data_IF_369254520402
#
_entry.id   IF_369254520402
#
_cell.length_a   1.000
_cell.length_b   1.000
_cell.length_c   1.000
_cell.angle_alpha   90.00
_cell.angle_beta   90.00
_cell.angle_gamma   90.00
#
_symmetry.space_group_name_H-M   'P 1'
#
loop_
_entity.id
_entity.type
_entity.pdbx_description
1 polymer ?
#
# COMPACT_ATOMS: atom_id res chain seq x y z
N UNK A 1 -1.71 2.54 -6.28
CA UNK A 1 -2.92 2.58 -7.49
C UNK A 1 -2.25 4.44 -7.64
N UNK A 2 -2.19 5.04 -9.11
CA UNK A 2 -2.41 6.26 -9.57
C UNK A 2 -3.57 6.84 -9.12
N UNK A 3 -4.36 8.11 -8.50
CA UNK A 3 -5.81 8.78 -8.36
C UNK A 3 -6.16 9.21 -9.63
N UNK A 4 -7.36 8.71 -10.02
CA UNK A 4 -7.92 8.73 -11.48
C UNK A 4 -7.70 8.02 -12.50
N UNK A 5 -6.52 7.04 -12.67
CA UNK A 5 -6.34 6.24 -13.33
C UNK A 5 -6.75 5.04 -13.45
N UNK A 6 -7.48 4.35 -14.20
CA UNK A 6 -8.43 2.91 -13.79
C UNK A 6 -7.38 2.11 -14.68
N UNK A 7 -6.89 2.18 -15.55
CA UNK A 7 -5.59 1.04 -16.50
C UNK A 7 -4.65 0.56 -15.37
N UNK A 8 -5.08 -0.97 -15.84
CA UNK A 8 -3.91 -1.46 -14.84
C UNK A 8 -2.35 -2.21 -15.75
N UNK A 9 -1.48 -1.88 -14.93
CA UNK A 9 -0.30 -2.95 -15.73
C UNK A 9 0.04 -3.93 -15.10
N UNK A 10 0.02 -5.06 -15.73
CA UNK A 10 0.92 -6.50 -15.35
C UNK A 10 1.68 -7.00 -15.85
N UNK A 11 2.77 -7.12 -15.18
CA UNK A 11 4.24 -7.76 -15.44
C UNK A 11 4.14 -9.26 -14.75
N UNK A 12 4.52 -10.47 -15.77
CA UNK A 12 4.81 -11.32 -15.60
C UNK A 12 6.05 -11.80 -15.98
N UNK A 13 6.85 -12.45 -14.44
CA UNK A 13 8.33 -12.72 -14.76
C UNK A 13 8.94 -13.82 -13.69
N UNK A 14 10.16 -13.58 -13.58
CA UNK A 14 10.75 -14.46 -12.84
C UNK A 14 11.15 -13.03 -11.26
N UNK A 15 11.07 -14.07 -10.04
CA UNK A 15 11.92 -12.85 -8.96
C UNK A 15 12.56 -13.51 -8.65
N UNK A 16 13.90 -12.92 -8.05
CA UNK A 16 14.94 -13.31 -7.53
C UNK A 16 14.99 -11.86 -6.17
N UNK A 17 15.05 -12.78 -5.07
CA UNK A 17 15.67 -11.68 -4.00
C UNK A 17 16.94 -10.99 -3.67
N UNK A 18 17.43 -10.27 -3.87
CA UNK A 18 19.06 -9.59 -3.86
C UNK A 18 19.19 -8.69 -2.50
N UNK A 19 20.51 -8.85 -2.52
CA UNK A 19 20.76 -8.25 -1.08
C UNK A 19 22.56 -7.37 -1.60
N UNK A 20 22.61 -7.26 -2.83
CA UNK A 20 23.53 -6.21 -3.26
C UNK A 20 23.75 -4.99 -3.06
N UNK A 21 25.06 -4.43 -2.67
CA UNK A 21 25.44 -3.42 -1.71
C UNK A 21 25.00 -2.29 -2.35
N UNK A 22 25.33 -2.49 -3.77
CA UNK A 22 24.92 -1.09 -5.48
C UNK A 22 23.88 -1.46 -5.56
N UNK A 23 22.90 -2.62 -5.43
CA UNK A 23 21.68 -2.47 -6.02
C UNK A 23 21.03 -1.45 -5.01
N UNK A 24 21.53 -2.54 -3.57
CA UNK A 24 20.38 -1.61 -2.29
C UNK A 24 20.87 0.18 -2.70
N UNK A 25 21.95 0.37 -3.02
CA UNK A 25 22.13 2.17 -2.75
C UNK A 25 21.16 2.60 -3.91
N UNK A 26 20.78 1.98 -4.56
CA UNK A 26 19.96 2.88 -5.63
C UNK A 26 18.43 3.09 -5.34
N UNK A 27 18.02 2.40 -4.21
CA UNK A 27 16.97 2.86 -3.59
C UNK A 27 16.86 3.13 -2.42
N UNK A 28 17.94 4.14 -2.00
CA UNK A 28 17.96 4.36 -0.30
C UNK A 28 16.51 5.37 -0.61
N UNK A 29 15.86 5.85 0.78
CA UNK A 29 15.13 6.91 0.83
C UNK A 29 15.14 7.31 2.49
N UNK A 30 15.79 8.72 2.86
CA UNK A 30 15.77 8.87 3.70
C UNK A 30 16.96 8.49 4.40
N UNK A 31 17.94 8.04 4.38
CA UNK A 31 18.99 7.85 4.72
C UNK A 31 19.32 6.20 4.63
N UNK A 32 18.10 5.23 4.66
CA UNK A 32 17.80 4.49 5.39
C UNK A 32 18.15 3.30 3.84
N UNK A 33 19.13 2.29 3.39
CA UNK A 33 18.91 1.21 2.31
C UNK A 33 17.35 0.22 3.04
N UNK A 34 17.39 -0.31 1.83
CA UNK A 34 16.23 -1.57 2.32
C UNK A 34 17.08 -2.74 2.47
N UNK A 35 16.55 -3.88 2.91
CA UNK A 35 17.28 -5.01 3.45
C UNK A 35 17.50 -5.99 2.15
N UNK A 36 16.99 -5.62 0.80
CA UNK A 36 16.71 -6.41 -0.19
C UNK A 36 16.39 -6.06 -1.18
N UNK A 37 16.28 -6.11 -2.31
CA UNK A 37 15.68 -5.67 -3.28
C UNK A 37 14.82 -7.25 -3.75
N UNK A 38 13.89 -6.58 -4.53
CA UNK A 38 13.32 -7.92 -5.68
C UNK A 38 13.26 -7.73 -6.81
N UNK A 39 14.14 -8.65 -7.94
CA UNK A 39 14.77 -8.27 -8.91
C UNK A 39 13.20 -9.21 -9.63
N UNK A 40 12.75 -8.28 -10.78
CA UNK A 40 11.64 -9.25 -11.33
C UNK A 40 12.25 -9.22 -13.25
N UNK A 41 12.78 -10.48 -13.37
CA UNK A 41 13.11 -10.64 -14.91
C UNK A 41 11.80 -11.00 -15.71
N UNK A 42 11.60 -9.95 -16.59
CA UNK A 42 10.54 -9.81 -17.07
C UNK A 42 9.93 -10.71 -18.51
N UNK A 43 9.16 -11.41 -17.98
CA UNK A 43 9.04 -12.37 -19.16
C UNK A 43 8.03 -11.41 -20.15
N UNK A 44 6.73 -11.20 -20.03
CA UNK A 44 5.56 -10.46 -20.64
C UNK A 44 5.03 -9.05 -19.75
N UNK A 45 4.38 -8.21 -20.47
CA UNK A 45 3.74 -7.35 -19.61
C UNK A 45 2.88 -6.69 -20.65
N UNK A 46 1.68 -6.43 -20.12
CA UNK A 46 -0.16 -6.28 -20.14
C UNK A 46 -0.42 -4.99 -19.99
N UNK A 47 -1.06 -4.11 -20.74
CA UNK A 47 -1.78 -3.22 -20.28
C UNK A 47 -3.57 -4.23 -20.07
N UNK A 48 -3.98 -3.76 -18.76
CA UNK A 48 -5.46 -4.66 -18.92
C UNK A 48 -6.50 -3.74 -18.96
N UNK A 49 -7.67 -3.83 -19.40
CA UNK A 49 -8.74 -3.22 -19.39
C UNK A 49 -9.53 -2.81 -17.80
N UNK A 50 -9.93 -1.34 -18.10
CA UNK A 50 -9.78 -0.33 -16.53
C UNK A 50 -11.52 -0.87 -15.81
N UNK A 51 -12.33 -2.32 -16.66
CA UNK A 51 -13.39 -2.31 -16.40
C UNK A 51 -13.72 -3.12 -14.76
N UNK A 52 -12.93 -3.63 -14.16
CA UNK A 52 -12.98 -3.31 -12.46
C UNK A 52 -12.73 -2.77 -11.91
N UNK A 53 -12.56 -1.55 -12.31
CA UNK A 53 -11.72 0.11 -11.43
C UNK A 53 -13.30 0.93 -11.23
N UNK A 54 -13.18 0.71 -13.10
CA UNK A 54 -15.27 1.54 -13.45
C UNK A 54 -15.83 0.95 -12.14
N UNK A 55 -16.22 -0.28 -12.77
CA UNK A 55 -17.38 -1.07 -12.09
C UNK A 55 -17.13 -0.81 -10.35
N UNK A 56 -15.96 -1.02 -9.56
CA UNK A 56 -15.77 -0.17 -8.42
C UNK A 56 -16.17 0.81 -7.79
N UNK A 57 -16.07 2.02 -8.78
CA UNK A 57 -16.09 3.05 -8.68
C UNK A 57 -15.19 3.85 -7.76
N UNK A 58 -14.04 3.02 -7.90
CA UNK A 58 -13.11 3.51 -6.37
C UNK A 58 -12.70 4.76 -6.58
N UNK A 59 -12.40 5.35 -7.78
CA UNK A 59 -12.37 6.93 -7.78
C UNK A 59 -13.18 8.29 -7.61
N UNK A 60 -14.10 7.44 -7.95
CA UNK A 60 -15.42 8.44 -7.80
C UNK A 60 -15.81 9.22 -6.11
N UNK A 61 -15.48 9.96 -5.43
CA UNK A 61 -15.84 10.71 -4.31
C UNK A 61 -17.21 10.33 -3.70
N UNK A 62 -18.57 10.12 -4.42
CA UNK A 62 -19.59 9.73 -4.18
C UNK A 62 -19.54 8.12 -3.66
N UNK A 63 -18.99 7.57 -4.46
CA UNK A 63 -18.51 5.67 -3.93
C UNK A 63 -18.03 5.70 -2.35
N UNK A 64 -16.95 6.82 -1.55
CA UNK A 64 -16.38 6.62 -0.72
C UNK A 64 -17.44 6.42 0.45
N UNK A 65 -17.31 5.37 0.89
CA UNK A 65 -17.78 4.67 2.67
C UNK A 65 -17.23 6.13 3.71
N UNK A 66 -18.04 6.68 4.30
CA UNK A 66 -17.37 7.48 5.92
C UNK A 66 -17.06 7.13 6.67
N UNK A 67 -16.13 7.32 7.05
CA UNK A 67 -14.95 6.68 7.96
C UNK A 67 -15.39 6.26 9.33
N UNK A 68 -16.79 6.78 10.05
CA UNK A 68 -17.21 6.11 10.88
C UNK A 68 -18.28 5.35 10.70
N UNK A 69 -18.79 4.68 9.21
CA UNK A 69 -19.25 3.38 9.08
C UNK A 69 -18.67 1.70 9.32
N UNK A 70 -17.35 2.16 9.52
CA UNK A 70 -16.31 1.12 9.90
C UNK A 70 -16.14 1.09 11.09
N UNK A 71 -15.21 0.26 11.99
CA UNK A 71 -14.76 0.18 13.52
C UNK A 71 -13.37 0.93 12.94
N UNK A 72 -12.73 1.42 14.26
CA UNK A 72 -11.07 1.74 14.06
C UNK A 72 -10.68 0.30 13.97
N UNK A 73 -9.19 1.06 13.56
CA UNK A 73 -8.03 0.00 13.68
C UNK A 73 -8.13 -0.61 14.85
N UNK A 74 -7.85 -0.07 15.93
CA UNK A 74 -7.92 -0.70 17.25
C UNK A 74 -8.81 -1.17 17.52
N UNK A 75 -10.01 -0.98 17.31
CA UNK A 75 -11.30 -1.68 17.52
C UNK A 75 -11.21 -3.35 16.91
N UNK A 76 -11.05 -3.03 15.99
CA UNK A 76 -11.03 -4.55 15.08
C UNK A 76 -9.74 -5.01 15.74
N UNK A 77 -9.02 -4.58 15.76
CA UNK A 77 -7.62 -5.51 16.90
C UNK A 77 -8.03 -5.99 18.00
N UNK A 78 -8.72 -5.27 18.66
CA UNK A 78 -8.88 -5.96 20.30
C UNK A 78 -9.97 -7.14 19.61
N UNK A 79 -11.06 -6.64 18.45
CA UNK A 79 -12.10 -8.06 18.87
C UNK A 79 -11.11 -8.89 18.04
N UNK A 80 -10.20 -9.05 17.35
CA UNK A 80 -9.86 -10.11 16.45
C UNK A 80 -8.58 -10.79 17.88
N UNK A 81 -7.86 -10.26 18.19
CA UNK A 81 -6.74 -10.59 19.39
C UNK A 81 -7.00 -10.79 21.11
N UNK A 82 -8.23 -10.20 21.21
CA UNK A 82 -8.73 -10.10 22.76
C UNK A 82 -8.19 -9.13 23.86
N UNK A 83 -6.99 -8.64 23.25
CA UNK A 83 -5.90 -7.74 24.00
C UNK A 83 -6.35 -6.22 24.25
N UNK A 84 -7.07 -6.26 25.49
CA UNK A 84 -7.58 -4.59 25.37
C UNK A 84 -6.63 -3.33 25.90
N UNK A 85 -5.42 -4.20 26.07
CA UNK A 85 -4.32 -2.85 26.17
C UNK A 85 -4.20 -2.19 24.63
N UNK A 86 -4.84 -2.73 23.44
CA UNK A 86 -4.36 -1.87 22.48
C UNK A 86 -5.14 -0.23 22.18
N UNK A 87 -4.44 0.61 22.61
CA UNK A 87 -4.84 1.87 22.20
C UNK A 87 -5.70 2.40 20.93
N UNK A 88 -6.60 3.22 21.26
CA UNK A 88 -7.69 3.79 20.12
C UNK A 88 -6.43 4.83 19.70
N UNK A 89 -6.45 5.03 18.15
CA UNK A 89 -5.55 6.18 17.69
C UNK A 89 -6.91 6.88 16.54
N UNK A 90 -6.75 7.96 16.74
CA UNK A 90 -7.69 8.36 15.74
C UNK A 90 -7.25 8.51 14.69
N UNK A 91 -7.79 8.89 13.42
CA UNK A 91 -7.65 9.07 12.04
C UNK A 91 -6.39 10.19 11.66
N UNK A 92 -6.80 10.81 12.80
CA UNK A 92 -6.10 12.58 12.77
C UNK A 92 -4.73 12.13 13.05
N UNK A 93 -4.74 11.27 14.53
CA UNK A 93 -3.49 10.95 14.57
C UNK A 93 -2.45 9.91 14.22
N UNK A 94 -3.31 8.85 13.76
CA UNK A 94 -2.88 8.38 12.71
C UNK A 94 -2.10 8.91 11.46
N UNK A 95 -2.71 9.91 10.85
CA UNK A 95 -2.38 10.63 9.51
C UNK A 95 -1.15 11.43 10.10
N UNK A 96 -1.02 12.13 10.87
CA UNK A 96 -0.23 12.75 11.32
C UNK A 96 1.54 11.94 11.55
N UNK A 97 1.07 10.74 12.33
CA UNK A 97 2.14 9.80 12.21
C UNK A 97 2.55 9.19 11.28
N UNK A 98 1.84 8.99 10.43
CA UNK A 98 2.25 8.76 8.96
C UNK A 98 2.85 9.59 7.99
N UNK A 99 2.24 10.80 8.36
CA UNK A 99 3.05 11.99 7.73
C UNK A 99 4.67 12.20 7.70
N UNK A 100 5.24 11.76 9.21
CA UNK A 100 6.42 11.91 9.94
C UNK A 100 7.38 10.72 9.27
N UNK A 101 6.66 9.48 8.84
CA UNK A 101 7.35 8.55 7.87
C UNK A 101 6.87 7.80 6.44
N UNK A 102 6.28 8.78 5.89
CA UNK A 102 5.77 8.36 4.36
C UNK A 102 6.92 8.79 3.48
N UNK A 103 7.63 9.32 3.83
CA UNK A 103 8.99 9.70 2.58
C UNK A 103 10.42 9.81 3.65
#
# INVERSE_FOLDING_TARGET
LIPGINETFRINGTGEIRDDADLLAKFEVSGKLPKSCLVVTVQEAFMHCAKALMRSRLWDPEARVPRDALPTAAEMMRAQTGDQNIADETTEEAAARYKKVLY
#
